data_IF_916733770111
#
_entry.id   IF_916733770111
#
_cell.length_a   1.000
_cell.length_b   1.000
_cell.length_c   1.000
_cell.angle_alpha   90.00
_cell.angle_beta   90.00
_cell.angle_gamma   90.00
#
_symmetry.space_group_name_H-M   'P 1'
#
loop_
_entity.id
_entity.type
_entity.pdbx_description
1 polymer ?
#
# COMPACT_ATOMS: atom_id res chain seq x y z
N UNK A 1 26.29 -5.77 -5.70
CA UNK A 1 25.53 -4.75 -4.90
C UNK A 1 25.75 -2.89 -5.53
N UNK A 2 24.76 -2.84 -5.65
CA UNK A 2 25.05 -1.81 -7.00
C UNK A 2 25.34 -0.14 -6.41
N UNK A 3 26.14 0.30 -7.29
CA UNK A 3 27.06 1.67 -7.45
C UNK A 3 25.44 2.87 -6.76
N UNK A 4 24.68 2.55 -7.51
CA UNK A 4 23.57 3.91 -7.31
C UNK A 4 23.21 3.38 -5.20
N UNK A 5 23.17 2.58 -4.97
CA UNK A 5 22.58 2.49 -3.58
C UNK A 5 23.62 3.34 -2.67
N UNK A 6 24.77 3.13 -2.90
CA UNK A 6 26.06 3.35 -2.60
C UNK A 6 26.01 5.33 -2.38
N UNK A 7 26.01 5.11 -3.50
CA UNK A 7 25.94 6.89 -4.00
C UNK A 7 25.18 7.51 -3.37
N UNK A 8 23.63 6.74 -2.97
CA UNK A 8 22.11 7.57 -2.32
C UNK A 8 22.14 7.87 -1.17
N UNK A 9 22.89 6.47 -0.51
CA UNK A 9 23.33 7.04 0.98
C UNK A 9 24.72 7.78 1.43
N UNK A 10 25.02 8.27 0.40
CA UNK A 10 26.59 8.96 0.60
C UNK A 10 26.00 10.26 0.43
N UNK A 11 24.85 11.00 -0.69
CA UNK A 11 24.47 12.02 -0.57
C UNK A 11 23.46 12.06 0.79
N UNK A 12 22.91 11.72 1.39
CA UNK A 12 22.22 11.35 2.77
C UNK A 12 23.12 12.12 3.69
N UNK A 13 24.14 11.08 3.73
CA UNK A 13 25.43 11.84 4.56
C UNK A 13 25.85 12.79 4.90
N UNK A 14 26.10 13.23 3.13
CA UNK A 14 26.40 14.43 3.12
C UNK A 14 25.57 15.81 3.75
N UNK A 15 24.07 15.55 4.29
CA UNK A 15 23.05 16.14 4.65
C UNK A 15 22.46 15.96 6.11
N UNK A 16 22.57 15.02 6.43
CA UNK A 16 22.15 14.56 7.63
C UNK A 16 23.60 13.55 8.76
N UNK A 17 23.94 14.47 9.17
CA UNK A 17 25.03 13.48 9.97
C UNK A 17 24.71 12.39 10.95
N UNK A 18 25.25 11.20 10.85
CA UNK A 18 24.86 10.21 11.16
C UNK A 18 23.22 9.84 11.02
N UNK A 19 23.20 9.06 9.79
CA UNK A 19 21.63 9.06 9.31
C UNK A 19 20.96 7.24 9.97
N UNK A 20 20.14 7.44 10.49
CA UNK A 20 19.51 6.12 10.60
C UNK A 20 18.73 5.57 9.66
N UNK A 21 18.43 4.84 9.10
CA UNK A 21 17.82 4.06 7.75
C UNK A 21 17.11 2.83 8.32
N UNK A 22 15.90 2.97 7.60
CA UNK A 22 15.23 1.73 7.57
C UNK A 22 15.07 0.71 6.45
N UNK A 23 15.23 -0.12 6.33
CA UNK A 23 15.12 -1.05 5.18
C UNK A 23 14.23 -1.96 5.20
N UNK A 24 13.04 -1.49 4.22
CA UNK A 24 12.21 -2.48 3.96
C UNK A 24 12.16 -3.00 2.84
N UNK A 25 11.22 -4.13 2.79
CA UNK A 25 10.81 -4.71 1.38
C UNK A 25 10.11 -4.35 0.34
N UNK A 26 10.51 -3.84 -0.92
CA UNK A 26 10.00 -3.43 -1.91
C UNK A 26 8.88 -4.02 -2.29
N UNK A 27 7.57 -3.92 -2.00
CA UNK A 27 6.29 -4.73 -2.76
C UNK A 27 6.12 -4.42 -3.93
N UNK A 28 5.79 -5.32 -4.68
CA UNK A 28 5.20 -5.15 -6.04
C UNK A 28 4.15 -5.34 -6.82
N UNK A 29 3.12 -4.00 -6.46
CA UNK A 29 2.16 -3.49 -6.81
C UNK A 29 1.38 -2.80 -7.16
N UNK A 30 0.53 -1.65 -7.09
CA UNK A 30 -0.04 -0.63 -7.31
C UNK A 30 -0.05 0.51 -6.07
N UNK A 31 0.56 1.50 -5.81
CA UNK A 31 0.58 2.32 -5.12
C UNK A 31 -1.02 3.02 -4.99
N UNK A 32 -1.16 3.22 -3.80
CA UNK A 32 -2.35 3.74 -2.89
C UNK A 32 -2.23 4.30 -2.19
N UNK A 33 -3.19 5.65 -1.72
CA UNK A 33 -2.96 6.33 -0.69
C UNK A 33 -4.59 5.80 0.36
N UNK A 34 -4.53 6.06 1.44
CA UNK A 34 -5.76 5.45 1.92
C UNK A 34 -5.86 6.91 3.03
N UNK A 35 -7.37 7.59 3.34
CA UNK A 35 -7.23 8.74 4.18
C UNK A 35 -8.54 8.47 5.38
N UNK A 36 -8.15 8.67 5.78
CA UNK A 36 -9.49 8.54 7.21
C UNK A 36 -9.34 9.87 7.96
N UNK A 37 -10.69 10.09 8.16
CA UNK A 37 -11.28 11.22 8.87
C UNK A 37 -11.73 11.20 10.01
N UNK A 38 -11.68 11.54 11.56
CA UNK A 38 -11.66 11.04 12.76
C UNK A 38 -12.37 9.81 12.82
N UNK A 39 -11.00 8.75 12.20
CA UNK A 39 -10.53 7.28 12.08
C UNK A 39 -11.41 6.16 11.38
N UNK A 40 -12.05 6.68 10.44
CA UNK A 40 -12.75 5.91 9.16
C UNK A 40 -12.64 6.68 7.83
N UNK A 41 -12.45 5.13 7.54
CA UNK A 41 -11.65 5.54 5.75
C UNK A 41 -12.76 6.65 4.82
N UNK A 42 -12.42 7.73 4.67
CA UNK A 42 -12.80 8.40 3.85
C UNK A 42 -12.43 8.37 2.36
N UNK A 43 -11.54 8.40 2.07
CA UNK A 43 -11.11 8.24 0.26
C UNK A 43 -10.02 7.20 0.24
N UNK A 44 -10.00 6.57 -1.01
CA UNK A 44 -8.97 5.34 -1.43
C UNK A 44 -8.78 5.89 -2.37
N UNK A 45 -7.44 6.27 -3.17
CA UNK A 45 -6.95 7.06 -4.56
C UNK A 45 -5.64 5.87 -4.87
N UNK A 46 -5.46 5.78 -6.10
CA UNK A 46 -4.44 5.65 -6.67
C UNK A 46 -3.36 6.42 -7.10
N UNK A 47 -1.94 6.83 -7.12
CA UNK A 47 -0.95 7.71 -6.94
C UNK A 47 -0.91 8.62 -8.40
N UNK A 48 -1.61 7.42 -9.14
CA UNK A 48 -1.80 8.44 -10.58
C UNK A 48 -0.56 8.62 -11.54
N UNK A 49 -0.53 10.11 -12.20
CA UNK A 49 0.54 10.51 -12.14
C UNK A 49 1.30 11.57 -11.37
N UNK A 50 1.01 11.32 -10.05
CA UNK A 50 1.69 12.15 -8.90
C UNK A 50 0.89 13.32 -8.59
N UNK A 51 -0.55 13.79 -9.13
CA UNK A 51 -1.09 15.26 -9.17
C UNK A 51 -2.59 14.83 -9.27
N UNK A 52 -2.86 13.55 -10.25
CA UNK A 52 -4.13 13.35 -9.88
C UNK A 52 -4.48 11.46 -10.04
N UNK A 53 -5.05 10.75 -8.64
CA UNK A 53 -5.50 9.77 -8.79
C UNK A 53 -6.92 9.46 -8.81
N UNK A 54 -6.93 8.54 -9.51
CA UNK A 54 -8.36 7.96 -9.78
C UNK A 54 -8.82 7.40 -8.10
N UNK A 55 -9.92 7.81 -7.68
CA UNK A 55 -10.73 7.27 -6.92
C UNK A 55 -10.91 5.69 -6.79
N UNK A 56 -10.75 5.02 -6.05
CA UNK A 56 -10.75 3.61 -5.84
C UNK A 56 -11.28 3.08 -4.44
N UNK A 57 -11.95 3.93 -3.75
CA UNK A 57 -12.24 3.88 -2.14
C UNK A 57 -13.33 2.28 -2.50
N UNK A 58 -14.46 2.08 -3.48
CA UNK A 58 -15.39 1.33 -2.88
C UNK A 58 -14.29 -0.03 -3.54
N UNK A 59 -13.30 0.04 -4.32
CA UNK A 59 -12.87 -1.32 -4.51
C UNK A 59 -11.58 -1.64 -3.50
N UNK A 60 -11.13 -0.86 -2.96
CA UNK A 60 -10.10 -0.75 -1.55
C UNK A 60 -11.00 -0.74 -0.12
N UNK A 61 -12.20 -0.94 0.42
CA UNK A 61 -13.14 -1.66 0.90
C UNK A 61 -13.32 -2.87 0.92
N UNK A 62 -12.93 -3.50 -0.25
CA UNK A 62 -12.93 -5.07 0.22
C UNK A 62 -11.75 -5.50 0.10
N UNK A 63 -10.86 -5.10 0.42
CA UNK A 63 -9.61 -6.18 0.52
C UNK A 63 -9.33 -5.69 2.55
N UNK A 64 -9.82 -6.92 2.95
CA UNK A 64 -9.77 -7.55 3.90
C UNK A 64 -8.88 -6.84 5.47
N UNK A 65 -7.94 -7.06 4.50
CA UNK A 65 -6.41 -5.86 5.55
C UNK A 65 -6.85 -5.04 5.62
N UNK A 66 -7.40 -3.92 5.12
CA UNK A 66 -7.58 -2.29 5.08
C UNK A 66 -8.50 -2.18 6.17
N UNK A 67 -8.50 -1.70 7.80
CA UNK A 67 -9.20 -0.94 8.62
C UNK A 67 -10.32 -0.17 7.93
N UNK A 68 -11.57 -0.53 7.77
CA UNK A 68 -12.67 0.61 7.16
C UNK A 68 -12.75 1.51 8.57
N UNK A 69 -12.71 1.29 10.25
CA UNK A 69 -12.11 2.34 11.46
C UNK A 69 -11.13 1.62 12.01
N UNK A 70 -10.50 2.35 12.32
CA UNK A 70 -9.41 2.52 13.18
C UNK A 70 -9.78 2.65 14.74
N UNK A 71 -8.87 1.71 15.62
CA UNK A 71 -9.51 1.59 17.19
C UNK A 71 -9.09 2.90 17.76
N UNK A 72 -8.61 4.35 16.55
CA UNK A 72 -7.88 5.50 17.51
C UNK A 72 -8.84 6.23 16.47
N UNK A 73 -9.91 7.32 17.02
CA UNK A 73 -10.47 8.18 16.19
C UNK A 73 -9.43 9.68 15.82
N UNK A 74 -8.22 9.20 15.13
CA UNK A 74 -7.83 10.41 14.84
C UNK A 74 -8.12 11.23 13.60
N UNK A 75 -7.87 12.83 14.20
CA UNK A 75 -8.84 13.51 13.31
C UNK A 75 -8.68 13.71 11.94
N UNK A 76 -7.76 13.39 11.34
CA UNK A 76 -6.66 12.88 9.49
C UNK A 76 -5.48 12.14 10.14
N UNK A 77 -5.97 11.35 9.40
CA UNK A 77 -4.29 10.02 8.80
C UNK A 77 -4.62 9.70 7.46
N UNK A 78 -3.32 9.87 6.80
CA UNK A 78 -3.34 9.93 4.73
C UNK A 78 -2.33 8.82 5.34
N UNK A 79 -2.44 7.35 4.85
CA UNK A 79 -1.54 6.19 4.70
C UNK A 79 -0.88 5.76 3.34
N UNK A 80 -0.07 6.05 3.09
CA UNK A 80 0.59 4.72 1.72
C UNK A 80 1.02 3.93 1.85
N UNK A 81 0.23 2.98 0.98
CA UNK A 81 0.42 1.20 0.43
C UNK A 81 0.74 1.26 -0.36
N UNK A 82 1.23 -0.31 -1.01
CA UNK A 82 1.44 -1.11 -2.15
C UNK A 82 0.00 -2.48 -2.04
N UNK A 83 -1.10 -1.99 -3.41
CA UNK A 83 -2.20 -3.28 -2.95
C UNK A 83 -1.41 -3.75 -3.94
N UNK A 84 -1.23 -5.23 -3.45
CA UNK A 84 -0.91 -6.42 -4.36
C UNK A 84 -1.98 -7.91 -4.80
N UNK A 85 -1.45 -8.26 -5.46
CA UNK A 85 -2.07 -9.54 -5.41
C UNK A 85 -1.05 -11.21 -5.41
N UNK A 86 -1.76 -11.73 -3.78
CA UNK A 86 -0.95 -12.79 -3.69
C UNK A 86 -0.76 -13.96 -4.77
N UNK A 87 0.42 -14.31 -4.59
CA UNK A 87 0.40 -15.57 -5.84
C UNK A 87 -0.82 -17.30 -5.87
N UNK A 88 -1.17 -17.21 -4.34
CA UNK A 88 -2.08 -17.81 -4.94
C UNK A 88 -3.54 -17.08 -5.31
N UNK A 89 -3.88 -15.80 -5.27
CA UNK A 89 -4.97 -15.19 -5.80
C UNK A 89 -4.64 -15.08 -7.03
N UNK A 90 -3.45 -14.90 -7.77
CA UNK A 90 -3.07 -14.72 -9.11
C UNK A 90 -2.92 -15.84 -9.76
N UNK A 91 -2.30 -17.13 -9.44
CA UNK A 91 -2.52 -18.73 -9.94
C UNK A 91 -4.47 -18.83 -10.25
N UNK A 92 -5.09 -18.48 -8.87
CA UNK A 92 -6.54 -18.65 -9.29
C UNK A 92 -6.97 -17.93 -10.61
N UNK A 93 -6.51 -17.38 -10.47
CA UNK A 93 -7.06 -15.98 -11.67
C UNK A 93 -6.67 -16.50 -12.93
N UNK A 94 -5.52 -16.80 -13.30
CA UNK A 94 -4.75 -17.25 -14.29
C UNK A 94 -6.04 -18.71 -15.11
N UNK A 95 -6.02 -19.53 -14.20
CA UNK A 95 -6.70 -20.76 -14.43
C UNK A 95 -8.44 -20.42 -14.52
N UNK A 96 -8.49 -19.15 -14.04
CA UNK A 96 -10.32 -18.99 -14.21
C UNK A 96 -10.08 -18.10 -15.76
N UNK A 97 -9.42 -17.53 -16.04
CA UNK A 97 -9.04 -17.20 -17.33
C UNK A 97 -9.03 -17.78 -18.68
N UNK A 98 -7.93 -18.92 -18.36
CA UNK A 98 -8.32 -19.84 -19.32
C UNK A 98 -9.21 -21.20 -19.61
N UNK A 99 -10.17 -20.93 -18.65
CA UNK A 99 -11.35 -21.71 -18.62
C UNK A 99 -12.27 -21.30 -19.52
N UNK A 100 -12.17 -19.53 -19.28
CA UNK A 100 -13.13 -18.83 -20.06
C UNK A 100 -12.50 -18.69 -21.41
N UNK A 101 -11.47 -19.14 -21.65
CA UNK A 101 -10.89 -18.72 -22.96
C UNK A 101 -10.25 -17.45 -23.36
N UNK A 102 -10.22 -16.96 -21.95
CA UNK A 102 -9.52 -15.11 -22.24
C UNK A 102 -8.12 -15.06 -21.91
N UNK A 103 -7.56 -14.03 -22.40
CA UNK A 103 -6.03 -14.32 -22.27
C UNK A 103 -5.57 -14.18 -20.69
N UNK A 104 -4.53 -15.01 -20.49
CA UNK A 104 -4.37 -14.81 -19.24
C UNK A 104 -3.43 -13.57 -18.63
N UNK A 105 -3.84 -13.16 -17.33
CA UNK A 105 -2.81 -11.92 -16.74
C UNK A 105 -1.42 -12.42 -16.62
N UNK A 106 -0.41 -11.49 -17.63
CA UNK A 106 0.78 -11.83 -17.63
C UNK A 106 1.58 -11.75 -16.30
N UNK A 107 1.03 -11.15 -15.49
CA UNK A 107 2.20 -10.88 -13.95
C UNK A 107 1.18 -10.36 -12.82
N UNK A 108 1.41 -10.44 -11.49
CA UNK A 108 0.84 -10.06 -10.38
C UNK A 108 0.64 -8.78 -10.42
N UNK A 109 1.53 -7.85 -10.44
CA UNK A 109 1.40 -6.65 -10.37
C UNK A 109 -0.22 -5.85 -11.61
N UNK A 110 0.31 -6.20 -12.73
CA UNK A 110 -0.75 -5.96 -13.78
C UNK A 110 -2.12 -6.43 -13.06
N UNK A 111 -1.91 -7.41 -12.80
CA UNK A 111 -3.50 -8.41 -12.40
C UNK A 111 -4.13 -7.21 -10.87
N UNK A 112 -3.36 -7.32 -10.12
CA UNK A 112 -3.38 -6.10 -9.29
C UNK A 112 -4.53 -4.99 -9.60
N UNK A 113 -3.45 -4.07 -10.45
CA UNK A 113 -4.02 -2.47 -11.09
C UNK A 113 -5.62 -3.01 -11.87
N UNK A 114 -5.28 -3.87 -12.67
CA UNK A 114 -6.66 -3.96 -13.33
C UNK A 114 -7.81 -4.31 -12.52
N UNK A 115 -7.61 -5.17 -11.74
CA UNK A 115 -8.46 -5.78 -10.35
C UNK A 115 -9.02 -4.58 -9.40
N UNK A 116 -7.74 -3.54 -9.22
CA UNK A 116 -8.54 -2.56 -8.52
C UNK A 116 -9.32 -1.52 -9.31
N UNK A 117 -9.14 -1.51 -10.57
CA UNK A 117 -9.65 -0.13 -11.56
C UNK A 117 -10.98 -1.16 -12.04
N UNK A 118 -11.81 -2.30 -11.34
CA UNK A 118 -12.90 -2.32 -11.74
C UNK A 118 -13.83 -1.61 -11.29
N UNK A 119 -14.87 -1.45 -12.05
CA UNK A 119 -16.21 -0.76 -12.15
C UNK A 119 -17.04 -1.33 -11.06
N UNK A 120 -17.17 -2.50 -10.96
CA UNK A 120 -18.11 -3.40 -9.74
C UNK A 120 -17.31 -3.67 -8.76
N UNK A 121 -16.82 -3.10 -7.49
CA UNK A 121 -16.56 -3.85 -6.14
C UNK A 121 -16.34 -5.26 -6.22
N UNK A 122 -17.74 -5.29 -6.80
CA UNK A 122 -17.49 -7.44 -6.01
C UNK A 122 -16.64 -8.00 -7.44
N UNK A 123 -16.07 -7.50 -8.23
CA UNK A 123 -15.25 -8.30 -8.67
C UNK A 123 -13.84 -7.98 -8.61
N UNK A 124 -13.60 -6.97 -7.68
CA UNK A 124 -12.31 -6.43 -6.81
C UNK A 124 -12.15 -6.91 -5.98
N UNK A 125 -13.56 -7.54 -5.04
CA UNK A 125 -13.31 -8.75 -3.62
C UNK A 125 -13.41 -9.97 -3.77
N UNK A 126 -13.78 -10.66 -5.37
CA UNK A 126 -13.34 -11.78 -5.67
C UNK A 126 -11.84 -12.17 -6.30
N UNK A 127 -11.05 -10.52 -6.16
CA UNK A 127 -9.54 -11.12 -6.90
C UNK A 127 -9.04 -11.56 -5.56
N UNK A 128 -9.09 -11.10 -4.28
CA UNK A 128 -8.26 -11.51 -3.38
C UNK A 128 -6.98 -10.88 -3.18
N UNK A 129 -7.07 -9.84 -3.20
CA UNK A 129 -6.49 -8.47 -3.24
C UNK A 129 -5.60 -8.29 -1.70
N UNK A 130 -4.49 -7.73 -1.50
CA UNK A 130 -4.02 -7.65 -0.29
C UNK A 130 -3.01 -6.16 -0.15
N UNK A 131 -2.45 -5.69 0.64
CA UNK A 131 -2.08 -4.10 0.65
C UNK A 131 -0.95 -4.65 1.92
N UNK A 132 0.12 -3.92 1.60
CA UNK A 132 1.10 -3.68 2.72
C UNK A 132 1.36 -2.16 2.83
N UNK A 133 1.25 -1.43 3.98
CA UNK A 133 1.47 -0.21 4.50
C UNK A 133 2.93 0.37 4.88
N UNK A 134 3.19 1.66 4.24
CA UNK A 134 4.73 1.44 4.32
C UNK A 134 4.97 3.00 4.49
N UNK A 135 3.67 3.93 4.47
CA UNK A 135 4.45 5.35 4.63
C UNK A 135 2.86 6.06 5.29
N UNK A 136 3.82 6.51 5.85
CA UNK A 136 2.36 8.14 6.99
C UNK A 136 2.36 9.16 6.20
N UNK A 137 1.72 10.12 5.39
CA UNK A 137 1.96 11.06 4.72
C UNK A 137 1.25 12.24 5.31
N UNK A 138 -0.14 12.27 6.13
CA UNK A 138 -0.32 12.76 7.04
C UNK A 138 -0.72 12.66 8.34
N UNK A 139 -0.53 13.05 9.22
CA UNK A 139 -1.10 12.88 10.69
C UNK A 139 -1.15 14.38 11.45
N UNK A 140 -2.83 14.17 11.37
CA UNK A 140 -3.47 14.99 13.14
C UNK A 140 -3.37 14.00 14.23
N UNK A 141 -2.94 15.38 15.32
CA UNK A 141 -3.77 14.57 17.09
C UNK A 141 -2.28 13.24 17.33
N UNK A 142 -1.33 13.11 16.77
CA UNK A 142 -0.14 12.34 17.29
C UNK A 142 1.30 12.72 16.29
N UNK A 143 2.28 13.19 16.65
CA UNK A 143 3.42 12.84 16.12
C UNK A 143 3.99 11.85 16.18
N UNK A 144 4.85 11.68 14.85
CA UNK A 144 6.06 10.40 14.75
C UNK A 144 7.50 11.43 14.37
N UNK A 145 8.67 11.42 14.79
CA UNK A 145 9.54 12.29 14.45
C UNK A 145 10.59 10.98 13.74
N UNK A 146 10.21 10.06 13.64
CA UNK A 146 11.22 8.98 13.35
C UNK A 146 9.88 8.22 12.06
N UNK A 147 10.56 7.59 10.95
CA UNK A 147 10.06 6.98 10.02
C UNK A 147 9.04 5.10 11.02
N UNK A 148 9.96 4.97 11.55
CA UNK A 148 10.11 3.13 12.45
C UNK A 148 8.91 3.61 13.70
N UNK A 149 8.96 5.04 14.00
CA UNK A 149 7.54 4.99 14.92
C UNK A 149 6.07 5.24 13.84
N UNK A 150 6.32 5.79 12.92
CA UNK A 150 5.22 6.08 12.12
C UNK A 150 4.48 4.81 11.44
N UNK A 151 5.45 3.27 11.26
CA UNK A 151 5.74 2.09 11.27
C UNK A 151 4.83 1.50 12.48
N UNK A 152 5.25 1.80 13.47
CA UNK A 152 4.77 1.11 14.68
C UNK A 152 3.28 1.29 14.86
N UNK A 153 3.04 3.29 14.60
CA UNK A 153 1.70 3.66 14.57
C UNK A 153 1.03 3.04 13.66
N UNK A 154 1.26 2.71 12.55
CA UNK A 154 0.27 1.79 11.72
C UNK A 154 -0.23 0.15 12.05
N UNK A 155 0.90 -0.01 12.73
CA UNK A 155 0.62 -1.62 13.44
C UNK A 155 -0.31 -1.18 14.69
N UNK A 156 -0.38 -0.06 15.05
CA UNK A 156 -0.82 -0.26 16.44
C UNK A 156 -2.67 -0.06 15.81
N UNK A 157 -2.71 0.75 14.59
CA UNK A 157 -3.94 0.93 14.32
C UNK A 157 -4.53 -0.14 13.48
N UNK A 158 -3.51 -1.10 13.26
CA UNK A 158 -4.39 -2.03 12.59
C UNK A 158 -3.95 -2.56 10.70
N UNK A 159 -3.01 -1.71 10.85
CA UNK A 159 -2.43 -1.75 8.93
C UNK A 159 -1.58 -2.86 8.90
N UNK A 160 -1.64 -3.63 7.95
CA UNK A 160 -0.45 -4.58 7.54
C UNK A 160 0.59 -4.08 7.19
N UNK A 161 1.45 -3.86 7.96
CA UNK A 161 3.18 -3.04 7.74
C UNK A 161 4.02 -4.46 7.48
N UNK A 162 4.88 -4.12 6.52
CA UNK A 162 6.04 -5.37 6.46
C UNK A 162 6.73 -6.13 7.55
N UNK A 163 6.67 -7.10 8.10
CA UNK A 163 7.00 -7.86 9.04
C UNK A 163 9.10 -7.69 8.95
N UNK A 164 9.62 -7.16 7.64
CA UNK A 164 10.83 -7.63 7.56
C UNK A 164 11.28 -6.24 6.76
N UNK A 165 11.38 -5.42 8.14
CA UNK A 165 12.09 -4.07 8.46
C UNK A 165 13.02 -3.90 9.26
N UNK A 166 14.43 -3.56 8.91
CA UNK A 166 15.59 -3.51 9.85
C UNK A 166 15.88 -1.94 10.21
N UNK A 167 15.99 -1.38 11.45
CA UNK A 167 16.66 0.23 11.76
C UNK A 167 18.08 0.08 11.77
#
# INVERSE_FOLDING_TARGET
ICSATTMALDLVREEVPNPTYVVEQKIDGLSVSLEYHDGELAVGSTRGDGFTGEDVTENLRTIRSIPLQLPEALPLLEVRGEVYMPVTSFNRLVREQELREETPAKNPRNAAAGSLRQKDPKIAAARGLDIFCFNVQQLEGVTCERHSESLELMRRLGFPVSPDYKV
#
